data_IF_360306440601
#
_entry.id   IF_360306440601
#
_cell.length_a   1.000
_cell.length_b   1.000
_cell.length_c   1.000
_cell.angle_alpha   90.00
_cell.angle_beta   90.00
_cell.angle_gamma   90.00
#
_symmetry.space_group_name_H-M   'P 1'
#
loop_
_entity.id
_entity.type
_entity.pdbx_description
1 polymer ?
#
# COMPACT_ATOMS: atom_id res chain seq x y z
N UNK A 1 2.55 14.77 -19.44
CA UNK A 1 2.12 13.35 -20.08
C UNK A 1 2.23 13.10 -18.68
N UNK A 2 0.90 12.34 -18.21
CA UNK A 2 0.64 11.65 -17.36
C UNK A 2 1.47 10.11 -17.79
N UNK A 3 2.60 9.75 -17.14
CA UNK A 3 3.07 8.44 -16.99
C UNK A 3 1.96 7.40 -16.52
N UNK A 4 1.18 7.03 -17.75
CA UNK A 4 -0.03 5.55 -17.17
C UNK A 4 1.02 5.00 -16.63
N UNK A 5 1.04 4.19 -14.95
CA UNK A 5 2.33 3.68 -14.44
C UNK A 5 1.39 1.82 -14.73
N UNK A 6 1.69 1.18 -15.29
CA UNK A 6 0.99 -0.23 -14.78
C UNK A 6 2.45 -1.25 -15.44
N UNK A 7 3.03 -1.58 -13.84
CA UNK A 7 3.96 -2.40 -13.63
C UNK A 7 4.56 -2.53 -13.29
N UNK A 8 4.11 -3.14 -11.76
CA UNK A 8 4.62 -4.10 -10.88
C UNK A 8 5.31 -5.15 -11.31
N UNK A 9 6.65 -4.68 -11.73
CA UNK A 9 7.72 -5.60 -11.98
C UNK A 9 8.93 -4.71 -12.87
N UNK A 10 10.16 -3.97 -12.17
CA UNK A 10 11.05 -3.53 -12.83
C UNK A 10 12.52 -4.25 -11.60
N UNK A 11 12.56 -5.22 -11.81
CA UNK A 11 13.88 -6.03 -10.96
C UNK A 11 15.46 -5.12 -11.36
N UNK A 12 15.78 -3.86 -10.97
CA UNK A 12 16.59 -3.38 -11.44
C UNK A 12 17.56 -4.27 -10.61
N UNK A 13 18.36 -5.09 -11.68
CA UNK A 13 20.09 -5.44 -11.61
C UNK A 13 20.82 -4.48 -12.03
N UNK A 14 21.80 -3.37 -10.91
CA UNK A 14 22.43 -2.78 -11.13
C UNK A 14 23.73 -3.86 -11.59
N UNK A 15 24.02 -4.71 -12.61
CA UNK A 15 25.64 -5.35 -12.47
C UNK A 15 26.01 -4.15 -13.23
N UNK A 16 27.20 -3.81 -11.78
CA UNK A 16 28.46 -2.89 -12.07
C UNK A 16 29.67 -3.71 -13.42
N UNK A 17 29.48 -2.82 -14.63
CA UNK A 17 30.52 -3.19 -15.11
C UNK A 17 31.13 -1.59 -16.01
N UNK A 18 32.23 -1.00 -14.82
CA UNK A 18 32.62 0.64 -15.99
C UNK A 18 33.38 -0.60 -16.55
N UNK A 19 33.28 -0.32 -17.79
CA UNK A 19 34.44 -0.46 -18.79
C UNK A 19 35.65 0.19 -19.12
N UNK A 20 36.72 0.04 -18.49
CA UNK A 20 37.22 0.82 -19.14
C UNK A 20 38.37 0.29 -20.19
N UNK A 21 38.59 1.20 -20.81
CA UNK A 21 39.45 1.18 -22.45
C UNK A 21 40.16 1.05 -22.71
N UNK A 22 41.24 0.36 -21.72
CA UNK A 22 42.80 0.41 -22.24
C UNK A 22 43.06 -0.19 -23.69
N UNK A 23 43.91 1.10 -24.34
CA UNK A 23 43.81 1.00 -25.47
C UNK A 23 45.51 -0.05 -25.66
N UNK A 24 45.29 -1.13 -26.05
CA UNK A 24 46.76 -2.06 -25.84
C UNK A 24 47.31 -2.20 -26.83
N UNK A 25 47.37 -0.84 -27.61
CA UNK A 25 48.29 -1.39 -29.15
C UNK A 25 49.10 0.11 -29.50
N UNK A 26 49.64 0.16 -28.24
CA UNK A 26 51.00 1.39 -28.92
C UNK A 26 52.26 0.58 -29.07
N UNK A 27 52.32 0.45 -30.37
CA UNK A 27 53.35 -0.64 -31.26
C UNK A 27 54.39 1.05 -31.67
N UNK A 28 55.22 1.41 -30.89
CA UNK A 28 56.03 2.53 -31.48
C UNK A 28 57.67 1.92 -32.86
N UNK A 29 57.69 2.19 -33.37
CA UNK A 29 58.50 2.51 -34.35
C UNK A 29 59.46 3.50 -34.59
N UNK A 30 60.44 3.95 -34.93
CA UNK A 30 61.10 5.11 -34.67
C UNK A 30 61.63 5.56 -36.03
N UNK A 31 61.12 6.31 -36.65
CA UNK A 31 61.53 6.83 -37.62
C UNK A 31 60.79 8.09 -38.65
N UNK A 32 61.24 9.22 -38.60
CA UNK A 32 60.75 10.45 -39.79
C UNK A 32 59.51 10.72 -40.23
N UNK A 33 59.04 11.73 -39.18
CA UNK A 33 59.00 12.99 -39.53
C UNK A 33 58.35 14.50 -38.80
N UNK A 34 58.87 15.25 -39.16
CA UNK A 34 58.75 16.34 -38.30
C UNK A 34 57.49 16.81 -38.99
N UNK A 35 56.04 16.86 -38.95
CA UNK A 35 55.43 17.56 -39.36
C UNK A 35 54.63 18.10 -38.04
N UNK A 36 55.30 19.62 -37.52
CA UNK A 36 53.96 20.15 -36.63
C UNK A 36 53.07 20.57 -36.78
N UNK A 37 51.89 19.37 -37.44
CA UNK A 37 50.43 20.19 -36.81
C UNK A 37 50.31 20.57 -35.32
N UNK A 38 49.93 21.58 -35.37
CA UNK A 38 49.18 22.36 -34.21
C UNK A 38 48.72 21.38 -33.35
N UNK A 39 49.02 21.05 -32.19
CA UNK A 39 48.14 20.38 -31.37
C UNK A 39 47.41 21.32 -30.40
N UNK A 40 46.14 21.39 -31.41
CA UNK A 40 44.67 22.11 -30.88
C UNK A 40 44.63 20.84 -30.24
N UNK A 41 44.95 21.64 -28.96
CA UNK A 41 44.66 21.24 -27.54
C UNK A 41 43.28 21.17 -27.59
N UNK A 42 42.79 20.02 -27.98
CA UNK A 42 41.36 19.68 -27.72
C UNK A 42 40.65 20.25 -26.02
N UNK A 43 39.78 21.55 -26.14
CA UNK A 43 39.58 22.18 -25.19
C UNK A 43 39.75 21.06 -23.81
N UNK A 44 40.04 20.96 -22.77
CA UNK A 44 40.17 19.87 -21.54
C UNK A 44 38.64 19.79 -21.08
N UNK A 45 38.07 18.65 -21.26
CA UNK A 45 36.73 18.34 -20.88
C UNK A 45 36.53 19.15 -19.54
N UNK A 46 35.37 20.15 -19.84
CA UNK A 46 34.87 21.19 -18.50
C UNK A 46 34.75 19.64 -17.26
N UNK A 47 35.41 19.82 -16.56
CA UNK A 47 35.31 19.00 -15.42
C UNK A 47 34.36 19.69 -14.55
N UNK A 48 33.60 19.05 -13.74
CA UNK A 48 32.67 19.09 -12.80
C UNK A 48 33.38 19.61 -11.81
N UNK A 49 32.84 20.70 -10.82
CA UNK A 49 33.77 21.85 -10.11
C UNK A 49 33.26 20.67 -8.82
N UNK A 50 33.71 20.94 -7.49
CA UNK A 50 34.24 19.73 -6.42
C UNK A 50 32.46 20.02 -5.65
N UNK A 51 31.83 21.21 -5.95
CA UNK A 51 30.54 21.90 -5.65
C UNK A 51 29.49 20.89 -6.22
N UNK A 52 29.45 21.02 -7.52
CA UNK A 52 28.97 20.47 -8.14
C UNK A 52 28.94 18.74 -8.16
N UNK A 53 29.98 18.37 -7.67
CA UNK A 53 30.25 16.96 -7.40
C UNK A 53 29.50 16.39 -6.39
N UNK A 54 29.94 17.24 -4.94
CA UNK A 54 29.41 17.30 -3.87
C UNK A 54 28.39 17.13 -4.09
N UNK A 55 27.09 18.07 -4.57
CA UNK A 55 25.11 17.63 -4.76
C UNK A 55 24.94 16.89 -5.51
N UNK A 56 25.69 16.33 -5.86
CA UNK A 56 25.59 14.96 -7.73
C UNK A 56 25.95 13.97 -6.48
N UNK A 57 26.77 13.85 -5.87
CA UNK A 57 26.93 12.76 -4.66
C UNK A 57 25.83 12.80 -3.12
N UNK A 58 25.47 14.05 -2.97
CA UNK A 58 24.36 14.08 -1.61
C UNK A 58 22.88 13.76 -2.49
N UNK A 59 22.71 14.41 -3.89
CA UNK A 59 21.58 14.26 -4.75
C UNK A 59 21.25 12.29 -4.88
N UNK A 60 22.51 12.39 -5.13
CA UNK A 60 22.30 10.25 -5.44
C UNK A 60 22.32 9.63 -3.78
N UNK A 61 22.67 9.78 -3.48
CA UNK A 61 22.07 9.75 -1.15
C UNK A 61 20.66 10.06 -1.09
N UNK A 62 20.44 10.85 -1.29
CA UNK A 62 19.20 11.49 -0.85
C UNK A 62 18.00 10.24 -1.64
N UNK A 63 18.29 10.28 -3.15
CA UNK A 63 17.81 9.10 -3.96
C UNK A 63 17.60 8.15 -3.41
N UNK A 64 19.21 7.13 -3.10
CA UNK A 64 18.65 5.88 -2.40
C UNK A 64 18.40 5.79 -1.32
N UNK A 65 18.36 6.45 -0.67
CA UNK A 65 17.59 6.84 0.55
C UNK A 65 15.75 6.66 0.53
N UNK A 66 15.35 7.44 -0.38
CA UNK A 66 13.93 7.59 -0.60
C UNK A 66 13.33 6.61 -1.51
N UNK A 67 14.42 5.59 -2.18
CA UNK A 67 13.73 4.86 -3.14
C UNK A 67 13.85 3.45 -1.65
N UNK A 68 14.48 3.15 -0.31
CA UNK A 68 14.90 2.34 0.28
C UNK A 68 13.27 2.79 0.93
N UNK A 69 13.31 3.85 1.58
CA UNK A 69 11.59 4.54 1.84
C UNK A 69 10.42 4.14 1.40
N UNK A 70 10.60 4.11 0.15
CA UNK A 70 9.28 3.70 -0.50
C UNK A 70 9.48 2.62 -1.01
N UNK A 71 10.21 1.61 -0.54
CA UNK A 71 10.05 -0.31 -0.98
C UNK A 71 9.56 -0.15 0.61
N UNK A 72 9.99 0.19 1.60
CA UNK A 72 9.69 -0.40 2.87
C UNK A 72 8.20 -0.08 3.19
N UNK A 73 7.88 1.16 2.61
CA UNK A 73 6.42 1.34 2.58
C UNK A 73 4.77 0.69 1.98
N UNK A 74 5.84 0.40 0.68
CA UNK A 74 5.12 -0.44 -0.25
C UNK A 74 4.87 -2.28 0.16
N UNK A 75 6.08 -2.32 1.12
CA UNK A 75 6.37 -3.42 1.91
C UNK A 75 5.15 -3.51 3.18
N UNK A 76 4.71 -2.19 3.94
CA UNK A 76 4.00 -2.19 5.12
C UNK A 76 2.11 -2.29 4.24
N UNK A 77 2.36 -1.26 2.84
CA UNK A 77 1.19 -1.18 2.17
C UNK A 77 0.45 -2.43 1.85
N UNK A 78 1.32 -3.61 1.43
CA UNK A 78 1.23 -4.95 1.71
C UNK A 78 0.67 -5.53 2.34
N UNK A 79 1.31 -5.80 3.74
CA UNK A 79 1.28 -6.18 4.97
C UNK A 79 -0.49 -5.61 5.50
N UNK A 80 -0.39 -4.10 5.62
CA UNK A 80 -1.84 -3.97 5.94
C UNK A 80 -3.14 -4.39 5.16
N UNK A 81 -2.52 -4.55 3.45
CA UNK A 81 -3.75 -4.87 2.55
C UNK A 81 -4.19 -6.55 3.16
N UNK A 82 -3.26 -7.08 2.99
CA UNK A 82 -3.09 -8.77 3.45
C UNK A 82 -4.31 -9.10 4.76
N UNK A 83 -3.71 -8.02 5.89
CA UNK A 83 -4.78 -7.72 7.11
C UNK A 83 -6.09 -7.31 7.07
N UNK A 84 -6.26 -6.40 5.99
CA UNK A 84 -7.77 -5.98 5.52
C UNK A 84 -8.49 -7.15 5.01
N UNK A 85 -8.13 -7.93 4.06
CA UNK A 85 -8.57 -9.07 3.34
C UNK A 85 -8.98 -9.82 4.60
N UNK A 86 -8.21 -10.40 5.88
CA UNK A 86 -8.58 -11.22 6.56
C UNK A 86 -10.03 -10.61 7.70
N UNK A 87 -9.78 -9.44 7.97
CA UNK A 87 -11.25 -8.75 8.77
C UNK A 87 -12.40 -8.29 7.30
N UNK A 88 -12.09 -8.50 6.39
CA UNK A 88 -13.22 -8.51 5.43
C UNK A 88 -13.94 -9.99 5.54
N UNK A 89 -13.22 -11.08 5.56
CA UNK A 89 -13.60 -12.36 5.81
C UNK A 89 -14.56 -12.64 7.17
N UNK A 90 -14.10 -12.24 8.39
CA UNK A 90 -14.45 -11.96 9.74
C UNK A 90 -15.64 -11.00 9.43
N UNK A 91 -15.77 -10.00 9.24
CA UNK A 91 -16.70 -9.25 8.56
C UNK A 91 -17.74 -10.01 7.86
N UNK A 92 -17.98 -10.69 6.63
CA UNK A 92 -18.66 -11.46 6.04
C UNK A 92 -19.56 -12.51 6.74
N UNK A 93 -18.63 -12.74 7.36
CA UNK A 93 -18.96 -14.35 8.31
C UNK A 93 -19.79 -13.61 9.18
N UNK A 94 -19.89 -12.48 10.33
CA UNK A 94 -20.70 -11.59 10.80
C UNK A 94 -21.62 -11.46 10.08
N UNK A 95 -21.78 -10.66 9.15
CA UNK A 95 -22.70 -10.40 7.90
C UNK A 95 -23.53 -11.93 7.69
N UNK A 96 -23.18 -12.60 7.36
CA UNK A 96 -24.27 -13.59 7.25
C UNK A 96 -24.69 -14.47 8.36
N UNK A 97 -23.99 -14.39 9.22
CA UNK A 97 -24.76 -14.56 10.74
C UNK A 97 -26.27 -13.63 10.94
N UNK A 98 -25.99 -12.82 11.04
CA UNK A 98 -26.64 -11.24 11.56
C UNK A 98 -27.85 -11.49 10.46
N UNK A 99 -27.52 -11.96 8.66
CA UNK A 99 -28.77 -12.37 7.83
C UNK A 99 -29.80 -13.58 8.40
N UNK A 100 -28.69 -14.48 9.04
CA UNK A 100 -29.96 -15.74 9.00
C UNK A 100 -30.66 -15.22 10.40
N UNK A 101 -30.04 -14.77 11.28
CA UNK A 101 -30.78 -14.46 12.48
C UNK A 101 -31.73 -13.55 12.28
N UNK A 102 -31.87 -12.51 10.95
CA UNK A 102 -32.68 -11.86 10.59
C UNK A 102 -33.93 -12.50 10.13
N UNK A 103 -33.21 -13.47 9.46
CA UNK A 103 -34.28 -14.55 8.69
C UNK A 103 -35.16 -15.31 9.64
N UNK A 104 -34.58 -15.66 10.62
CA UNK A 104 -35.19 -16.51 11.89
C UNK A 104 -36.33 -16.02 12.69
N UNK A 105 -35.88 -14.56 12.51
CA UNK A 105 -37.22 -13.46 13.63
C UNK A 105 -37.93 -13.21 12.33
N UNK A 106 -37.89 -13.20 11.30
CA UNK A 106 -38.97 -12.81 10.25
C UNK A 106 -39.92 -14.03 10.15
N UNK A 107 -39.32 -15.77 10.47
CA UNK A 107 -39.98 -16.32 10.13
C UNK A 107 -41.04 -16.77 11.39
N UNK A 108 -40.28 -16.36 12.47
CA UNK A 108 -40.68 -16.75 13.76
C UNK A 108 -42.44 -15.77 14.11
N UNK A 109 -41.96 -14.68 13.41
CA UNK A 109 -42.94 -13.54 13.61
C UNK A 109 -44.38 -14.26 12.76
N UNK A 110 -43.79 -14.54 11.31
CA UNK A 110 -44.87 -15.38 10.61
C UNK A 110 -45.95 -16.33 11.39
N UNK A 111 -44.83 -17.82 12.14
CA UNK A 111 -45.24 -18.62 12.33
C UNK A 111 -46.23 -18.07 14.21
N UNK A 112 -46.02 -17.02 14.43
CA UNK A 112 -46.78 -15.84 16.07
C UNK A 112 -47.94 -15.37 15.18
N UNK A 113 -47.98 -14.93 14.01
CA UNK A 113 -49.29 -14.32 13.22
C UNK A 113 -50.10 -15.34 13.58
N UNK A 114 -49.46 -16.25 12.45
CA UNK A 114 -50.42 -17.58 12.39
C UNK A 114 -51.11 -18.44 13.59
N UNK A 115 -50.39 -18.40 14.34
CA UNK A 115 -50.73 -19.49 16.15
C UNK A 115 -51.74 -18.22 16.57
N UNK A 116 -51.72 -16.80 16.63
CA UNK A 116 -52.77 -15.95 16.95
C UNK A 116 -54.06 -16.03 16.32
N UNK A 117 -54.28 -16.17 15.10
CA UNK A 117 -55.01 -16.67 14.06
C UNK A 117 -55.44 -17.65 14.74
N UNK A 118 -54.73 -18.73 14.57
CA UNK A 118 -55.90 -20.35 15.46
C UNK A 118 -56.34 -20.00 16.49
N UNK A 119 -55.67 -19.40 17.69
CA UNK A 119 -55.75 -19.62 19.06
C UNK A 119 -57.40 -18.26 18.84
N UNK A 120 -57.43 -17.21 18.02
CA UNK A 120 -58.59 -16.78 17.60
C UNK A 120 -59.39 -17.19 17.38
N UNK A 121 -59.45 -18.15 16.00
CA UNK A 121 -60.45 -19.08 15.59
C UNK A 121 -61.18 -20.07 16.42
N UNK A 122 -59.85 -21.03 17.37
CA UNK A 122 -60.63 -22.35 18.40
C UNK A 122 -60.86 -21.37 19.96
N UNK A 123 -60.67 -20.46 20.30
CA UNK A 123 -60.91 -20.00 21.37
C UNK A 123 -62.77 -20.33 21.89
N UNK A 124 -63.61 -20.18 21.04
CA UNK A 124 -64.62 -19.80 21.73
C UNK A 124 -65.18 -21.18 21.81
N UNK A 125 -64.16 -22.66 20.63
CA UNK A 125 -64.43 -23.50 21.12
C UNK A 125 -63.66 -24.72 22.26
N UNK A 126 -62.99 -23.84 22.50
CA UNK A 126 -61.95 -24.79 23.84
C UNK A 126 -62.46 -24.52 25.30
N UNK A 127 -62.55 -25.61 25.57
CA UNK A 127 -62.64 -25.20 27.64
C UNK A 127 -61.66 -24.35 28.24
N UNK A 128 -62.21 -23.80 29.24
CA UNK A 128 -61.59 -22.63 29.47
C UNK A 128 -59.95 -23.42 30.10
N UNK A 129 -59.83 -24.97 30.80
CA UNK A 129 -58.15 -25.17 31.74
C UNK A 129 -57.34 -25.25 30.10
N UNK A 130 -57.72 -25.28 28.64
CA UNK A 130 -57.00 -25.55 27.63
C UNK A 130 -56.73 -23.77 26.69
N UNK A 131 -57.96 -23.07 27.20
CA UNK A 131 -57.77 -22.00 26.58
C UNK A 131 -56.83 -21.10 27.63
N UNK A 132 -56.74 -21.12 28.77
CA UNK A 132 -55.71 -20.40 29.63
C UNK A 132 -54.17 -20.95 29.14
N UNK A 133 -54.09 -22.34 29.11
CA UNK A 133 -52.92 -23.57 28.72
C UNK A 133 -52.26 -22.70 27.31
N UNK A 134 -53.15 -22.52 26.48
CA UNK A 134 -52.62 -22.07 24.72
C UNK A 134 -52.28 -20.64 24.80
N UNK A 135 -53.26 -19.70 26.12
CA UNK A 135 -52.19 -18.27 25.94
C UNK A 135 -51.59 -17.96 27.08
N UNK A 136 -51.01 -18.71 27.82
CA UNK A 136 -49.67 -18.57 28.58
C UNK A 136 -48.54 -19.08 27.47
N UNK A 137 -49.25 -20.51 27.10
CA UNK A 137 -47.84 -20.52 25.56
C UNK A 137 -47.55 -19.55 24.59
N UNK A 138 -48.66 -18.96 24.14
CA UNK A 138 -48.46 -17.78 23.22
C UNK A 138 -47.77 -16.47 23.82
N UNK A 139 -48.47 -16.62 25.81
CA UNK A 139 -47.45 -15.21 26.09
C UNK A 139 -45.84 -15.63 26.10
N UNK A 140 -45.58 -16.93 26.41
CA UNK A 140 -44.42 -17.06 26.40
C UNK A 140 -43.42 -17.35 24.97
N UNK A 141 -44.25 -17.41 23.84
CA UNK A 141 -43.95 -17.09 22.71
C UNK A 141 -43.41 -15.95 22.48
N UNK A 142 -44.24 -14.87 22.52
CA UNK A 142 -43.97 -12.94 22.12
C UNK A 142 -43.28 -13.01 22.98
N UNK A 143 -42.83 -13.39 24.28
CA UNK A 143 -41.89 -13.08 25.01
C UNK A 143 -40.44 -13.40 24.52
N UNK A 144 -40.51 -14.61 24.22
CA UNK A 144 -39.16 -15.05 23.55
C UNK A 144 -39.21 -14.36 22.26
N UNK A 145 -39.92 -14.40 21.47
CA UNK A 145 -39.71 -13.65 20.07
C UNK A 145 -39.30 -12.15 20.87
N UNK A 146 -39.57 -11.43 21.45
CA UNK A 146 -39.27 -9.71 21.80
C UNK A 146 -37.12 -10.08 22.20
N UNK A 147 -37.27 -10.75 23.04
CA UNK A 147 -35.73 -11.06 23.39
C UNK A 147 -35.09 -11.49 22.17
N UNK A 148 -35.56 -12.34 21.07
CA UNK A 148 -34.54 -12.57 19.73
C UNK A 148 -34.94 -11.34 18.87
N UNK A 149 -35.49 -10.46 18.94
CA UNK A 149 -35.35 -8.80 18.27
C UNK A 149 -34.61 -8.24 18.83
N UNK A 150 -34.45 -8.14 20.49
CA UNK A 150 -33.23 -7.07 20.77
C UNK A 150 -31.83 -8.07 20.57
N UNK A 151 -31.74 -9.30 20.84
CA UNK A 151 -30.61 -9.54 20.23
C UNK A 151 -30.07 -9.21 18.85
N UNK A 152 -30.99 -9.51 18.12
CA UNK A 152 -30.80 -9.21 16.48
C UNK A 152 -30.38 -6.97 16.54
N UNK A 153 -31.07 -6.71 16.85
CA UNK A 153 -30.76 -5.13 17.56
C UNK A 153 -29.53 -4.85 18.09
N UNK A 154 -29.14 -5.28 18.98
CA UNK A 154 -27.89 -5.81 19.41
C UNK A 154 -26.58 -6.32 18.24
N UNK A 155 -26.71 -7.33 17.80
CA UNK A 155 -26.04 -7.89 17.05
C UNK A 155 -25.85 -7.23 15.73
N UNK A 156 -27.12 -6.50 15.17
CA UNK A 156 -26.63 -5.17 14.09
C UNK A 156 -25.73 -4.09 14.49
N UNK A 157 -25.70 -3.68 15.58
CA UNK A 157 -25.44 -2.37 16.55
C UNK A 157 -23.93 -2.72 16.49
N UNK A 158 -23.98 -3.83 16.90
CA UNK A 158 -22.51 -4.29 16.51
C UNK A 158 -21.29 -5.00 15.26
N UNK A 159 -22.16 -5.36 14.59
CA UNK A 159 -21.58 -5.11 13.06
C UNK A 159 -21.40 -3.96 12.23
N UNK A 160 -22.49 -3.00 13.00
CA UNK A 160 -22.62 -1.63 12.23
C UNK A 160 -21.30 -1.07 12.63
N UNK A 161 -20.43 -0.81 13.80
CA UNK A 161 -19.27 -0.39 14.69
C UNK A 161 -18.60 -1.32 13.71
N UNK A 162 -18.37 -2.48 13.10
CA UNK A 162 -17.40 -3.29 12.50
C UNK A 162 -17.33 -2.67 11.58
N UNK A 163 -18.06 -2.78 10.30
CA UNK A 163 -17.96 -1.71 9.03
C UNK A 163 -17.43 -0.64 8.84
N UNK A 164 -18.06 0.17 10.17
CA UNK A 164 -17.38 1.67 9.89
C UNK A 164 -16.32 1.71 9.95
N UNK A 165 -15.56 0.86 11.42
CA UNK A 165 -13.83 0.15 11.75
C UNK A 165 -13.52 -0.21 10.22
N UNK A 166 -13.52 -1.05 9.71
CA UNK A 166 -13.28 -1.22 8.65
C UNK A 166 -13.03 -0.41 7.28
N UNK A 167 -14.50 0.23 6.89
CA UNK A 167 -14.17 1.36 6.35
C UNK A 167 -12.90 2.38 6.32
N UNK A 168 -12.98 2.93 7.99
CA UNK A 168 -11.70 3.85 7.66
C UNK A 168 -10.38 3.30 7.85
N UNK A 169 -10.37 2.05 7.66
CA UNK A 169 -8.96 1.15 7.85
C UNK A 169 -8.61 1.28 5.89
N UNK A 170 -10.09 0.61 5.24
CA UNK A 170 -9.67 1.14 3.91
C UNK A 170 -9.40 2.30 3.02
N UNK A 171 -10.15 3.40 3.73
CA UNK A 171 -9.72 4.75 3.61
C UNK A 171 -8.76 4.82 3.71
N UNK A 172 -8.11 4.44 4.72
CA UNK A 172 -6.43 4.77 5.31
C UNK A 172 -5.11 4.24 4.02
N UNK A 173 -5.57 3.01 3.78
CA UNK A 173 -5.18 2.13 2.61
C UNK A 173 -4.73 2.79 1.93
N UNK A 174 -6.15 3.62 0.85
CA UNK A 174 -5.68 4.16 -0.13
C UNK A 174 -5.11 5.49 0.01
N UNK A 175 -5.36 6.29 1.20
CA UNK A 175 -4.93 7.36 1.02
C UNK A 175 -3.18 6.80 1.64
N UNK A 176 -2.14 5.74 1.47
CA UNK A 176 -1.21 5.00 1.75
C UNK A 176 -0.61 5.28 0.28
N UNK A 177 -1.92 4.39 -0.32
CA UNK A 177 -1.43 3.85 -2.12
C UNK A 177 -0.84 5.34 -2.76
N UNK A 178 -2.02 6.28 -2.16
CA UNK A 178 -1.75 7.76 -3.20
C UNK A 178 -0.55 8.19 -2.80
N UNK A 179 -0.20 8.26 -1.59
CA UNK A 179 1.22 8.84 -1.06
C UNK A 179 2.16 8.07 -1.66
N UNK A 180 2.36 6.64 -1.52
CA UNK A 180 3.41 5.74 -2.42
C UNK A 180 3.26 6.34 -3.49
N UNK A 181 2.54 6.40 -4.16
CA UNK A 181 2.06 6.93 -6.21
C UNK A 181 3.10 8.41 -6.28
N UNK A 182 2.59 9.17 -5.26
CA UNK A 182 2.90 10.57 -5.39
C UNK A 182 4.84 10.72 -5.17
N UNK A 183 4.56 10.13 -4.31
CA UNK A 183 6.07 9.45 -3.55
C UNK A 183 7.52 8.75 -4.82
N UNK A 184 6.51 7.83 -5.40
CA UNK A 184 7.50 6.95 -6.65
C UNK A 184 7.69 8.07 -7.52
N UNK A 185 6.77 9.23 -8.02
CA UNK A 185 6.71 9.71 -9.45
C UNK A 185 7.38 10.98 -8.76
N UNK A 186 7.50 11.75 -7.40
CA UNK A 186 8.48 12.52 -7.12
C UNK A 186 9.93 12.06 -7.29
N UNK A 187 10.40 10.58 -6.83
CA UNK A 187 11.43 10.24 -7.14
C UNK A 187 11.69 10.20 -8.35
N UNK A 188 11.07 9.42 -9.72
CA UNK A 188 11.89 9.58 -11.00
C UNK A 188 11.92 10.58 -11.22
N UNK A 189 11.13 11.85 -11.20
CA UNK A 189 11.52 13.46 -11.46
C UNK A 189 12.62 13.47 -10.96
N UNK A 190 13.23 13.01 -9.64
CA UNK A 190 14.66 13.49 -8.71
C UNK A 190 15.63 12.80 -9.50
N UNK A 191 15.17 11.24 -9.47
CA UNK A 191 16.45 10.26 -10.75
C UNK A 191 16.76 11.07 -11.97
N UNK A 192 15.82 11.46 -12.65
CA UNK A 192 15.86 12.36 -14.18
C UNK A 192 16.93 13.19 -14.15
N UNK A 193 16.36 14.31 -13.45
CA UNK A 193 17.02 15.43 -12.79
C UNK A 193 18.30 14.98 -12.60
N UNK A 194 18.63 14.40 -11.82
CA UNK A 194 19.96 13.80 -11.19
C UNK A 194 21.09 13.54 -12.48
N UNK A 195 20.15 12.20 -12.91
CA UNK A 195 20.53 11.77 -14.50
C UNK A 195 21.22 13.15 -15.20
N UNK A 196 20.35 13.85 -15.53
CA UNK A 196 20.91 14.99 -16.67
C UNK A 196 22.04 15.86 -16.00
N UNK A 197 22.09 16.20 -14.78
CA UNK A 197 23.15 17.34 -14.37
C UNK A 197 24.62 16.30 -13.93
N UNK A 198 24.41 15.06 -13.45
CA UNK A 198 25.26 14.25 -12.97
C UNK A 198 25.91 13.00 -13.69
N UNK A 199 24.82 12.53 -13.77
CA UNK A 199 25.12 11.08 -14.89
C UNK A 199 26.06 11.16 -16.29
N UNK A 200 27.38 10.91 -16.39
CA UNK A 200 28.14 10.71 -16.77
C UNK A 200 28.75 12.32 -17.63
N UNK A 201 29.06 13.16 -16.48
CA UNK A 201 29.48 14.49 -16.20
C UNK A 201 31.00 13.90 -15.79
N UNK A 202 32.04 13.96 -16.20
CA UNK A 202 33.84 13.93 -15.79
C UNK A 202 33.92 14.84 -14.68
N UNK A 203 34.77 14.59 -14.28
CA UNK A 203 34.81 15.08 -12.30
C UNK A 203 36.41 14.68 -12.16
N UNK A 204 36.93 15.16 -11.24
CA UNK A 204 38.33 15.02 -10.49
C UNK A 204 37.79 13.91 -9.24
N UNK A 205 38.70 12.62 -9.42
CA UNK A 205 38.69 11.86 -8.46
C UNK A 205 39.19 12.17 -6.97
N UNK A 206 40.06 12.89 -7.26
CA UNK A 206 40.86 13.84 -5.68
C UNK A 206 39.47 14.50 -4.79
N UNK A 207 38.78 15.41 -5.86
CA UNK A 207 37.62 15.84 -5.33
C UNK A 207 36.80 14.67 -4.59
N UNK A 208 36.47 14.03 -5.13
CA UNK A 208 35.38 12.50 -4.98
C UNK A 208 35.74 11.92 -3.61
N UNK A 209 36.97 12.13 -3.75
CA UNK A 209 37.55 10.96 -2.49
C UNK A 209 37.65 11.76 -1.29
N UNK A 210 38.24 12.93 -1.09
CA UNK A 210 37.96 14.67 -0.31
C UNK A 210 36.14 14.69 0.07
N UNK A 211 35.88 14.61 -0.71
CA UNK A 211 34.27 14.40 -0.08
C UNK A 211 33.51 13.58 0.49
N UNK A 212 34.02 12.19 -0.30
CA UNK A 212 33.76 11.00 0.52
C UNK A 212 34.23 10.96 1.88
N UNK A 213 35.55 11.11 2.34
CA UNK A 213 36.40 11.24 3.58
C UNK A 213 35.45 12.68 4.67
N UNK A 214 35.17 13.75 3.99
CA UNK A 214 34.32 14.77 4.94
C UNK A 214 32.98 14.26 4.92
N UNK A 215 32.29 13.41 4.36
CA UNK A 215 31.30 12.78 4.85
C UNK A 215 31.21 11.76 5.59
N UNK A 216 32.38 10.84 5.57
CA UNK A 216 32.28 10.09 6.47
C UNK A 216 32.91 10.31 8.12
N UNK A 217 33.36 11.41 7.80
CA UNK A 217 33.94 12.01 9.37
C UNK A 217 32.49 13.14 9.86
N UNK A 218 31.47 13.57 8.78
CA UNK A 218 30.38 13.99 9.29
C UNK A 218 29.16 12.97 9.89
N UNK A 219 29.21 11.70 9.38
CA UNK A 219 28.84 10.49 9.74
C UNK A 219 29.18 10.14 11.46
N UNK A 220 29.92 10.55 12.16
CA UNK A 220 30.30 9.99 13.44
C UNK A 220 29.79 11.11 14.12
#
# INVERSE_FOLDING_TARGET
MKRILLSLALIIAVSAQAQITNNTKAKVDPKNNKVSNPVVEKPKAKLMSREELRDCINQQDANSKEAEAIKADQAAYKANADKLKAEKAELETGEAALAKQVTDVKAEKEAILKAHETLTAEAPKLEKAELKARNEAYTARTTAFGTMIDAVKAADAEQNVKRKAFSDKVDALDAQFKAIEARTEAHFDANDKWKAQCQNKAYDENDEKAIRKEKAAAAK
#
